data_IF_582220144307
#
_entry.id   IF_582220144307
#
_cell.length_a   1.000
_cell.length_b   1.000
_cell.length_c   1.000
_cell.angle_alpha   90.00
_cell.angle_beta   90.00
_cell.angle_gamma   90.00
#
_symmetry.space_group_name_H-M   'P 1'
#
loop_
_entity.id
_entity.type
_entity.pdbx_description
1 polymer ?
#
# COMPACT_ATOMS: atom_id res chain seq x y z
N UNK A 1 22.13 -11.18 -8.90
CA UNK A 1 20.70 -9.75 -9.30
C UNK A 1 21.32 -8.86 -9.87
N UNK A 2 21.04 -8.61 -11.41
CA UNK A 2 21.19 -7.43 -11.75
C UNK A 2 20.82 -6.12 -10.61
N UNK A 3 21.70 -5.30 -10.11
CA UNK A 3 21.18 -4.25 -9.41
C UNK A 3 19.93 -3.28 -10.20
N UNK A 4 18.97 -3.20 -9.85
CA UNK A 4 18.47 -2.38 -10.77
C UNK A 4 18.43 -0.84 -10.11
N UNK A 5 18.66 0.05 -11.09
CA UNK A 5 18.91 1.35 -10.44
C UNK A 5 17.32 1.90 -10.41
N UNK A 6 16.67 1.45 -9.91
CA UNK A 6 15.34 1.92 -9.71
C UNK A 6 14.79 1.08 -8.36
N UNK A 7 14.96 1.99 -6.91
CA UNK A 7 14.50 1.48 -5.88
C UNK A 7 12.97 0.84 -6.13
N UNK A 8 13.34 0.08 -5.16
CA UNK A 8 11.53 -1.61 -5.55
C UNK A 8 10.61 -0.33 -4.74
N UNK A 9 10.87 0.86 -3.67
CA UNK A 9 9.75 1.41 -2.61
C UNK A 9 9.97 3.08 -3.14
N UNK A 10 8.50 3.44 -3.39
CA UNK A 10 8.43 4.99 -4.26
C UNK A 10 8.87 5.44 -2.57
N UNK A 11 9.04 7.18 -2.82
CA UNK A 11 9.07 7.87 -1.09
C UNK A 11 8.09 8.22 -1.02
N UNK A 12 8.02 8.07 0.54
CA UNK A 12 6.52 8.43 0.83
C UNK A 12 6.05 9.84 0.01
N UNK A 13 6.96 10.81 -0.07
CA UNK A 13 6.73 12.31 -0.68
C UNK A 13 6.82 12.10 -2.05
N UNK A 14 6.82 11.11 -2.97
CA UNK A 14 7.15 10.93 -4.57
C UNK A 14 5.79 12.12 -5.05
N UNK A 15 6.35 12.65 -6.16
CA UNK A 15 5.14 13.87 -6.74
C UNK A 15 5.11 13.53 -8.07
N UNK A 16 5.83 12.20 -8.82
CA UNK A 16 5.44 12.51 -10.25
C UNK A 16 3.83 12.47 -10.74
N UNK A 17 2.81 12.33 -9.53
CA UNK A 17 1.93 12.21 -10.22
C UNK A 17 0.87 13.40 -9.94
N UNK A 18 1.00 14.52 -10.00
CA UNK A 18 0.20 15.89 -9.81
C UNK A 18 -1.17 15.53 -9.07
N UNK A 19 -2.05 14.53 -9.74
CA UNK A 19 -3.37 14.72 -9.60
C UNK A 19 -3.78 13.88 -8.29
N UNK A 20 -2.82 12.86 -8.77
CA UNK A 20 -2.60 11.96 -7.06
C UNK A 20 -2.23 12.86 -6.11
N UNK A 21 -0.91 13.82 -6.11
CA UNK A 21 -0.58 14.63 -4.90
C UNK A 21 -1.35 15.71 -4.60
N UNK A 22 -2.17 16.45 -5.59
CA UNK A 22 -3.23 17.34 -4.70
C UNK A 22 -4.61 17.05 -3.93
N UNK A 23 -5.13 15.52 -4.26
CA UNK A 23 -5.89 14.17 -4.12
C UNK A 23 -5.23 14.26 -2.41
N UNK A 24 -4.18 13.69 -2.41
CA UNK A 24 -3.80 12.88 -0.56
C UNK A 24 -3.59 14.67 -0.26
N UNK A 25 -3.11 15.48 -0.51
CA UNK A 25 -3.22 17.14 0.16
C UNK A 25 -4.48 17.35 0.74
N UNK A 26 -5.30 16.91 -0.39
CA UNK A 26 -6.68 17.53 0.00
C UNK A 26 -7.33 16.87 1.58
N UNK A 27 -6.96 15.28 1.33
CA UNK A 27 -7.37 14.45 2.26
C UNK A 27 -6.44 14.85 3.58
N UNK A 28 -4.85 15.15 3.31
CA UNK A 28 -4.36 15.65 4.43
C UNK A 28 -4.61 16.90 5.37
N UNK A 29 -5.17 17.63 4.92
CA UNK A 29 -6.10 18.86 5.18
C UNK A 29 -7.45 18.56 5.86
N UNK A 30 -7.48 17.21 5.74
CA UNK A 30 -9.00 16.77 6.54
C UNK A 30 -8.57 16.04 7.90
N UNK A 31 -7.30 15.11 7.56
CA UNK A 31 -6.72 13.89 8.50
C UNK A 31 -5.42 14.20 8.30
N UNK A 32 -4.41 15.33 8.91
CA UNK A 32 -3.35 15.68 8.61
C UNK A 32 -2.21 14.40 9.61
N UNK A 33 -2.64 13.68 10.45
CA UNK A 33 -2.10 12.83 11.02
C UNK A 33 -2.38 11.57 10.38
N UNK A 34 -3.03 11.20 9.50
CA UNK A 34 -2.80 9.85 8.51
C UNK A 34 -1.16 9.90 7.85
N UNK A 35 -1.10 9.12 7.14
CA UNK A 35 -0.01 8.47 6.37
C UNK A 35 0.36 9.94 5.35
N UNK A 36 -1.00 9.80 4.45
CA UNK A 36 -1.12 10.71 3.21
C UNK A 36 0.38 10.93 2.58
N UNK A 37 0.63 9.63 1.96
CA UNK A 37 2.35 9.30 0.95
C UNK A 37 1.42 8.14 0.29
N UNK A 38 3.43 7.90 -0.40
CA UNK A 38 3.31 6.82 -1.17
C UNK A 38 3.17 5.79 -0.56
N UNK A 39 2.15 4.74 -0.28
CA UNK A 39 1.94 3.40 0.53
C UNK A 39 3.39 2.39 0.36
N UNK A 40 3.51 1.95 1.04
CA UNK A 40 4.90 1.07 0.95
C UNK A 40 4.59 -0.35 0.94
N UNK A 41 5.23 -1.08 0.55
CA UNK A 41 5.41 -2.87 0.47
C UNK A 41 5.00 -2.88 1.67
N UNK A 42 4.38 -4.29 2.29
CA UNK A 42 4.66 -4.54 3.31
C UNK A 42 4.39 -6.42 3.32
N UNK A 43 5.74 -6.91 3.68
CA UNK A 43 5.64 -8.32 4.16
C UNK A 43 7.60 -8.89 3.86
N UNK A 44 7.59 -9.90 3.57
CA UNK A 44 8.87 -10.74 3.39
C UNK A 44 9.58 -10.17 2.12
N UNK A 45 11.17 -9.47 2.61
CA UNK A 45 12.15 -9.59 1.53
C UNK A 45 11.93 -11.25 0.15
N UNK A 46 11.89 -12.22 1.26
CA UNK A 46 11.98 -13.21 0.57
C UNK A 46 10.74 -13.97 0.14
N UNK A 47 9.91 -13.16 0.05
CA UNK A 47 8.42 -13.71 -0.62
C UNK A 47 8.04 -14.59 -1.39
N UNK A 48 7.92 -15.70 -1.55
CA UNK A 48 7.95 -16.42 -2.67
C UNK A 48 6.00 -16.08 -3.38
N UNK A 49 5.23 -15.33 -2.63
CA UNK A 49 3.84 -14.94 -2.52
C UNK A 49 4.32 -12.93 -2.57
N UNK A 50 3.50 -13.05 -3.78
CA UNK A 50 3.41 -11.09 -4.55
C UNK A 50 2.11 -11.29 -4.62
N UNK A 51 1.28 -10.59 -3.45
CA UNK A 51 -0.37 -10.22 -3.81
C UNK A 51 -0.08 -8.44 -4.20
N UNK A 52 -0.73 -8.00 -5.49
CA UNK A 52 -0.49 -6.66 -5.42
C UNK A 52 -2.04 -6.12 -6.40
N UNK A 53 -2.49 -4.88 -5.23
CA UNK A 53 -3.67 -4.78 -5.57
C UNK A 53 -3.65 -3.40 -6.48
N UNK A 54 -4.68 -2.67 -6.41
CA UNK A 54 -4.83 -1.78 -7.76
C UNK A 54 -4.34 -0.12 -6.87
N UNK A 55 -4.80 0.28 -6.31
CA UNK A 55 -4.12 1.56 -5.12
C UNK A 55 -5.06 1.76 -3.69
N UNK A 56 -4.27 2.27 -3.09
CA UNK A 56 -4.33 2.92 -1.71
C UNK A 56 -5.77 3.16 -1.69
N UNK A 57 -6.66 3.09 -0.51
CA UNK A 57 -8.05 3.32 -0.23
C UNK A 57 -8.19 4.44 0.84
N UNK A 58 -9.10 5.48 0.28
CA UNK A 58 -8.81 7.00 1.31
C UNK A 58 -8.39 6.30 2.76
N UNK A 59 -9.54 5.74 3.41
CA UNK A 59 -9.86 5.03 4.58
C UNK A 59 -8.98 4.01 4.79
N UNK A 60 -8.61 3.46 4.01
CA UNK A 60 -7.41 1.97 4.28
C UNK A 60 -5.74 2.66 4.27
N UNK A 61 -5.69 2.37 3.35
CA UNK A 61 -4.08 2.42 3.00
C UNK A 61 -3.58 4.02 3.20
N UNK A 62 -4.37 4.88 2.63
CA UNK A 62 -4.11 5.95 2.71
C UNK A 62 -4.21 6.72 4.35
N UNK A 63 -4.86 6.18 5.14
CA UNK A 63 -4.58 6.26 6.45
C UNK A 63 -3.87 5.86 6.69
N UNK A 64 -3.65 4.73 6.99
CA UNK A 64 -2.64 3.25 7.74
C UNK A 64 -1.46 3.54 7.37
N UNK A 65 -1.04 3.51 6.35
CA UNK A 65 0.43 3.57 5.29
C UNK A 65 0.39 1.98 5.32
N UNK A 66 -0.07 1.09 5.22
CA UNK A 66 -0.16 -0.25 5.52
C UNK A 66 -0.87 -0.61 4.68
N UNK A 67 -0.36 -1.76 3.25
CA UNK A 67 -1.69 -2.00 1.94
C UNK A 67 -2.54 -2.90 2.79
N UNK A 68 -3.89 -2.50 2.15
CA UNK A 68 -4.93 -3.68 2.37
C UNK A 68 -5.48 -3.22 4.13
N UNK A 69 -4.75 -2.35 5.03
CA UNK A 69 -5.37 -2.09 6.27
C UNK A 69 -6.51 -0.88 6.66
N UNK A 70 -7.41 -1.13 7.77
CA UNK A 70 -8.23 -0.79 7.89
C UNK A 70 -9.65 -0.41 6.47
N UNK A 71 -9.31 -1.24 5.82
CA UNK A 71 -10.81 -1.53 4.58
C UNK A 71 -11.07 -3.14 5.14
N UNK A 72 -12.34 -2.64 4.32
CA UNK A 72 -12.91 -4.68 4.23
C UNK A 72 -12.22 -5.58 3.11
N UNK A 73 -11.91 -5.18 2.57
CA UNK A 73 -10.77 -6.07 1.64
C UNK A 73 -9.30 -6.10 2.22
N UNK A 74 -9.00 -5.45 3.56
CA UNK A 74 -8.12 -6.08 4.32
C UNK A 74 -8.54 -7.05 5.11
N UNK A 75 -9.82 -6.93 5.78
CA UNK A 75 -10.37 -8.21 6.89
C UNK A 75 -10.32 -9.30 5.67
N UNK A 76 -10.68 -9.74 5.01
CA UNK A 76 -10.73 -10.65 4.04
C UNK A 76 -9.25 -11.44 3.77
N UNK A 77 -7.85 -10.72 3.23
CA UNK A 77 -7.24 -10.90 2.56
C UNK A 77 -6.36 -11.13 3.48
N UNK A 78 -6.46 -10.63 4.86
CA UNK A 78 -5.63 -10.68 5.92
C UNK A 78 -5.67 -12.15 6.23
N UNK A 79 -7.38 -12.46 6.48
CA UNK A 79 -7.35 -13.49 7.46
C UNK A 79 -7.34 -15.05 6.44
N UNK A 80 -7.26 -14.64 4.79
CA UNK A 80 -6.56 -15.92 4.30
C UNK A 80 -5.20 -15.96 3.95
N UNK A 81 -4.50 -14.68 4.53
CA UNK A 81 -3.19 -14.92 4.39
C UNK A 81 -2.65 -15.61 5.62
N UNK A 82 -3.65 -15.14 6.76
CA UNK A 82 -3.15 -16.55 7.84
C UNK A 82 -3.76 -17.65 7.91
N UNK A 83 -5.00 -17.82 7.46
CA UNK A 83 -5.43 -19.52 6.98
C UNK A 83 -4.09 -20.49 6.08
N UNK A 84 -3.63 -19.60 5.08
CA UNK A 84 -2.75 -20.67 4.77
C UNK A 84 -1.17 -20.18 4.92
N UNK A 85 -0.93 -19.73 5.93
CA UNK A 85 0.35 -19.86 7.04
C UNK A 85 1.41 -18.69 5.89
N UNK A 86 0.92 -17.57 5.74
CA UNK A 86 1.63 -16.53 4.88
C UNK A 86 1.74 -15.49 5.78
N UNK A 87 1.08 -15.10 7.22
CA UNK A 87 1.23 -14.81 7.98
C UNK A 87 1.38 -14.99 9.79
N UNK A 88 1.82 -14.17 11.15
CA UNK A 88 2.25 -14.30 12.00
C UNK A 88 1.69 -13.42 12.99
N UNK A 89 0.81 -13.36 13.88
CA UNK A 89 0.09 -12.46 15.34
C UNK A 89 -0.98 -11.75 14.17
N UNK A 90 -2.27 -11.67 14.63
CA UNK A 90 -3.28 -11.00 14.79
C UNK A 90 -3.42 -9.44 13.92
N UNK A 91 -4.12 -9.74 12.98
CA UNK A 91 -4.61 -9.05 12.14
C UNK A 91 -5.81 -7.98 13.08
N UNK A 92 -5.32 -6.24 13.29
CA UNK A 92 -5.98 -5.62 14.05
C UNK A 92 -6.24 -4.58 13.67
N UNK A 93 -6.53 -4.67 11.59
CA UNK A 93 -6.55 -3.80 10.60
C UNK A 93 -6.03 -2.22 11.87
N UNK A 94 -4.77 -2.01 12.05
CA UNK A 94 -3.93 -1.26 12.79
C UNK A 94 -2.45 -1.39 11.96
N UNK A 95 -1.32 0.20 11.69
CA UNK A 95 -0.45 -0.65 11.09
C UNK A 95 0.73 -0.97 11.79
N UNK A 96 0.57 -1.14 13.29
CA UNK A 96 1.04 -1.20 14.69
C UNK A 96 1.09 -3.22 15.28
N UNK A 97 -0.17 -3.56 14.72
CA UNK A 97 -0.65 -4.41 15.40
C UNK A 97 0.59 -5.80 15.74
N UNK A 98 1.37 -5.61 15.06
CA UNK A 98 2.39 -6.86 15.19
C UNK A 98 2.12 -8.32 14.36
N UNK A 99 1.00 -7.79 13.57
CA UNK A 99 0.81 -8.77 12.38
C UNK A 99 2.42 -8.67 11.80
N UNK A 100 2.69 -9.96 10.99
CA UNK A 100 3.85 -9.98 9.91
C UNK A 100 3.54 -10.99 9.33
N UNK A 101 4.44 -10.45 7.95
CA UNK A 101 4.01 -11.53 6.77
C UNK A 101 5.22 -12.46 6.69
N UNK A 102 5.02 -13.85 6.46
CA UNK A 102 6.31 -14.62 6.60
C UNK A 102 6.04 -15.50 5.30
N UNK A 103 7.22 -15.01 3.78
CA UNK A 103 6.79 -16.18 2.57
C UNK A 103 5.97 -15.20 1.52
N UNK A 104 5.35 -14.11 2.12
CA UNK A 104 4.59 -12.94 1.29
C UNK A 104 4.80 -11.68 1.54
N UNK A 105 4.69 -10.91 0.55
CA UNK A 105 4.41 -9.49 0.11
C UNK A 105 3.42 -9.06 -0.45
N UNK A 106 2.69 -7.68 0.31
CA UNK A 106 1.56 -6.94 -0.78
C UNK A 106 1.90 -5.68 -0.98
N UNK A 107 1.58 -5.70 -1.77
CA UNK A 107 2.19 -3.86 -2.84
C UNK A 107 0.91 -3.51 -3.62
N UNK A 108 0.90 -2.31 -3.89
CA UNK A 108 -0.12 -1.41 -5.03
C UNK A 108 0.70 -1.38 -6.38
N UNK A 109 -0.60 -1.59 -7.32
CA UNK A 109 0.47 -1.06 -8.35
C UNK A 109 0.23 0.83 -8.56
N UNK A 110 -0.29 1.14 -8.22
CA UNK A 110 -0.44 2.30 -7.85
C UNK A 110 -0.23 3.05 -6.41
N UNK A 111 0.88 3.75 -6.21
CA UNK A 111 1.29 3.79 -4.97
C UNK A 111 0.47 4.83 -4.10
N UNK A 112 0.07 5.46 -4.58
CA UNK A 112 -0.75 6.61 -4.04
C UNK A 112 -2.35 6.47 -4.28
N UNK A 113 -2.76 7.37 -3.35
CA UNK A 113 -4.61 7.22 -3.02
C UNK A 113 -5.21 7.88 -3.78
N UNK A 114 -5.77 7.42 -5.22
CA UNK A 114 -6.49 7.86 -6.15
C UNK A 114 -8.23 8.41 -5.74
N UNK A 115 -8.92 9.90 -6.36
CA UNK A 115 -9.65 9.89 -6.77
C UNK A 115 -10.32 9.00 -6.88
N UNK A 116 -11.74 8.93 -6.53
CA UNK A 116 -12.50 7.54 -6.59
C UNK A 116 -11.77 5.86 -6.14
N UNK A 117 -10.72 6.00 -6.13
CA UNK A 117 -9.91 4.75 -6.06
C UNK A 117 -9.56 4.58 -7.75
N UNK A 118 -10.22 5.22 -8.52
CA UNK A 118 -9.15 5.13 -9.98
C UNK A 118 -8.89 5.58 -10.43
N UNK A 119 -7.18 4.94 -10.57
CA UNK A 119 -6.07 5.55 -11.34
C UNK A 119 -6.12 5.76 -12.85
N UNK A 120 -5.74 6.39 -13.37
CA UNK A 120 -5.46 6.59 -14.92
C UNK A 120 -4.14 5.85 -15.50
N UNK A 121 -4.20 5.40 -16.64
CA UNK A 121 -3.14 4.95 -17.52
C UNK A 121 -1.63 6.02 -17.07
N UNK A 122 -1.82 7.05 -17.16
CA UNK A 122 -0.55 7.80 -16.77
C UNK A 122 0.04 7.83 -15.55
N UNK A 123 -0.53 7.84 -14.82
CA UNK A 123 -0.34 7.43 -12.94
C UNK A 123 0.04 5.76 -13.19
N UNK A 124 -0.57 4.88 -13.64
CA UNK A 124 0.32 3.69 -13.70
C UNK A 124 1.34 3.57 -14.63
N UNK A 125 1.08 4.37 -14.82
CA UNK A 125 2.67 4.17 -16.44
C UNK A 125 3.61 5.11 -15.12
N UNK A 126 3.86 6.33 -14.84
CA UNK A 126 4.62 7.01 -13.73
C UNK A 126 4.89 5.93 -12.73
N UNK A 127 4.10 4.69 -12.00
CA UNK A 127 4.26 4.36 -10.83
C UNK A 127 4.63 3.05 -11.22
N UNK A 128 5.43 2.70 -12.20
CA UNK A 128 6.53 1.80 -12.27
C UNK A 128 7.38 2.15 -12.60
N UNK A 129 8.85 1.27 -12.47
CA UNK A 129 10.51 1.57 -12.48
C UNK A 129 10.22 2.00 -14.25
#
# INVERSE_FOLDING_TARGET
MKQSTHPPEAPKDCALCPRLVDYRKTVAVKEPTWFNGAVPSFGDENAELLVIGLAPGVTGANRTGRPFTGDWAGDLLYATLDKFGFSEGTYAAAPDDGLALTGAMITNAVRCVPPENKPVGAEINACRP
#
